data_IF_661929811651
#
_entry.id   IF_661929811651
#
_cell.length_a   1.000
_cell.length_b   1.000
_cell.length_c   1.000
_cell.angle_alpha   90.00
_cell.angle_beta   90.00
_cell.angle_gamma   90.00
#
_symmetry.space_group_name_H-M   'P 1'
#
loop_
_entity.id
_entity.type
_entity.pdbx_description
1 polymer ?
#
# COMPACT_ATOMS: atom_id res chain seq x y z
N UNK A 1 -6.85 -26.69 -18.63
CA UNK A 1 -5.26 -25.95 -18.76
C UNK A 1 -5.56 -24.74 -17.88
N UNK A 2 -6.38 -23.24 -18.27
CA UNK A 2 -6.13 -21.82 -17.66
C UNK A 2 -6.87 -22.37 -16.22
N UNK A 3 -7.39 -23.03 -15.63
CA UNK A 3 -8.05 -23.51 -13.98
C UNK A 3 -6.99 -23.69 -13.11
N UNK A 4 -6.02 -24.73 -13.66
CA UNK A 4 -4.75 -24.93 -13.09
C UNK A 4 -3.33 -24.24 -13.27
N UNK A 5 -3.63 -23.13 -13.91
CA UNK A 5 -2.57 -22.19 -13.40
C UNK A 5 -3.17 -20.66 -12.68
N UNK A 6 -4.09 -20.63 -12.39
CA UNK A 6 -5.11 -19.66 -11.47
C UNK A 6 -4.62 -20.42 -10.12
N UNK A 7 -4.46 -21.67 -9.73
CA UNK A 7 -4.80 -22.39 -8.88
C UNK A 7 -3.12 -22.45 -8.46
N UNK A 8 -2.15 -22.47 -9.57
CA UNK A 8 -0.77 -23.02 -9.14
C UNK A 8 -0.15 -21.38 -8.90
N UNK A 9 -0.73 -20.29 -9.33
CA UNK A 9 -0.63 -18.69 -9.04
C UNK A 9 -1.06 -18.56 -7.65
N UNK A 10 -2.07 -18.90 -7.06
CA UNK A 10 -2.44 -18.75 -5.81
C UNK A 10 -1.45 -19.57 -4.54
N UNK A 11 -0.94 -20.61 -5.08
CA UNK A 11 -0.27 -21.50 -4.08
C UNK A 11 1.22 -20.67 -3.91
N UNK A 12 2.21 -20.14 -5.40
CA UNK A 12 3.24 -19.74 -5.56
C UNK A 12 3.11 -18.16 -4.54
N UNK A 13 1.74 -17.76 -4.11
CA UNK A 13 1.92 -16.02 -3.64
C UNK A 13 1.86 -16.94 -2.37
N UNK A 14 1.38 -18.53 -1.86
CA UNK A 14 1.41 -18.52 -0.46
C UNK A 14 2.90 -19.36 0.14
N UNK A 15 3.68 -19.22 -0.93
CA UNK A 15 4.97 -20.13 -0.55
C UNK A 15 6.26 -19.27 -0.51
N UNK A 16 6.11 -17.89 -0.81
CA UNK A 16 7.85 -17.40 -0.96
C UNK A 16 8.19 -16.18 0.30
N UNK A 17 6.82 -15.92 1.20
CA UNK A 17 6.31 -15.22 1.97
C UNK A 17 6.49 -15.90 3.32
N UNK A 18 7.26 -15.23 4.30
CA UNK A 18 6.77 -15.54 5.82
C UNK A 18 5.56 -15.60 5.92
N UNK A 19 4.78 -16.09 6.93
CA UNK A 19 3.41 -16.69 7.15
C UNK A 19 3.36 -15.33 7.76
N UNK A 20 2.62 -13.96 6.89
CA UNK A 20 2.50 -12.88 7.58
C UNK A 20 0.61 -13.47 8.34
N UNK A 21 1.01 -12.56 9.83
CA UNK A 21 0.43 -12.79 10.84
C UNK A 21 -1.46 -12.46 10.66
N UNK A 22 -1.57 -12.37 9.55
CA UNK A 22 -3.07 -11.93 8.99
C UNK A 22 -3.44 -13.02 8.08
N UNK A 23 -3.16 -14.57 7.46
CA UNK A 23 -4.02 -15.03 6.91
C UNK A 23 -5.14 -15.82 7.13
N UNK A 24 -5.67 -15.95 8.67
CA UNK A 24 -7.02 -16.82 9.38
C UNK A 24 -7.76 -16.15 9.00
N UNK A 25 -7.90 -14.89 8.73
CA UNK A 25 -9.31 -14.68 8.95
C UNK A 25 -9.98 -14.34 7.70
N UNK A 26 -8.95 -14.53 6.63
CA UNK A 26 -9.45 -14.70 5.13
C UNK A 26 -9.87 -15.82 4.44
N UNK A 27 -9.13 -16.84 5.32
CA UNK A 27 -9.59 -18.03 4.22
C UNK A 27 -11.01 -18.51 5.71
N UNK A 28 -11.50 -18.14 6.76
CA UNK A 28 -12.38 -18.02 7.03
C UNK A 28 -13.92 -17.65 6.45
N UNK A 29 -13.64 -16.80 5.71
CA UNK A 29 -14.43 -15.94 4.89
C UNK A 29 -14.94 -16.22 3.89
N UNK A 30 -13.67 -16.73 3.25
CA UNK A 30 -13.70 -17.88 1.48
C UNK A 30 -14.63 -19.05 2.11
N UNK A 31 -14.36 -19.51 3.01
CA UNK A 31 -15.10 -20.67 3.44
C UNK A 31 -16.84 -20.78 4.02
N UNK A 32 -16.97 -19.74 4.37
CA UNK A 32 -18.22 -19.55 4.42
C UNK A 32 -18.94 -19.08 3.88
N UNK A 33 -18.40 -18.61 2.63
CA UNK A 33 -19.12 -18.20 1.15
C UNK A 33 -19.43 -19.11 0.59
N UNK A 34 -18.34 -20.09 0.46
CA UNK A 34 -18.29 -21.27 -0.18
C UNK A 34 -19.00 -22.17 0.45
N UNK A 35 -19.68 -22.26 1.70
CA UNK A 35 -21.48 -22.86 1.96
C UNK A 35 -22.77 -22.18 1.76
N UNK A 36 -22.46 -20.86 1.97
CA UNK A 36 -23.62 -19.47 1.35
C UNK A 36 -23.81 -20.13 0.08
N UNK A 37 -23.13 -19.86 -1.26
CA UNK A 37 -23.14 -20.77 -2.71
C UNK A 37 -23.65 -21.79 -2.51
N UNK A 38 -23.85 -23.26 -1.84
CA UNK A 38 -24.67 -23.96 -1.43
C UNK A 38 -25.69 -23.87 -1.41
N UNK A 39 -25.96 -23.19 -0.52
CA UNK A 39 -27.39 -22.88 0.31
C UNK A 39 -28.20 -22.36 -0.94
N UNK A 40 -27.72 -21.00 -1.39
CA UNK A 40 -28.43 -20.40 -3.02
C UNK A 40 -28.63 -21.77 -3.76
N UNK A 41 -27.61 -22.39 -3.99
CA UNK A 41 -27.75 -23.39 -5.32
C UNK A 41 -29.05 -24.42 -4.78
N UNK A 42 -29.34 -25.10 -3.39
CA UNK A 42 -30.31 -25.51 -2.62
C UNK A 42 -31.51 -24.85 -3.34
N UNK A 43 -32.01 -23.30 -3.15
CA UNK A 43 -32.59 -22.63 -2.90
C UNK A 43 -33.45 -22.49 -4.15
N UNK A 44 -32.81 -22.39 -5.43
CA UNK A 44 -32.90 -22.39 -7.03
C UNK A 44 -33.28 -23.64 -7.33
N UNK A 45 -32.69 -24.84 -6.92
CA UNK A 45 -33.26 -26.25 -6.79
C UNK A 45 -35.11 -26.02 -6.06
N UNK A 46 -34.81 -25.93 -5.14
CA UNK A 46 -36.10 -25.80 -4.50
C UNK A 46 -37.32 -24.47 -5.54
N UNK A 47 -36.90 -23.96 -5.82
CA UNK A 47 -37.72 -22.67 -7.04
C UNK A 47 -38.44 -23.45 -8.04
N UNK A 48 -36.99 -23.98 -9.05
CA UNK A 48 -37.43 -25.15 -9.61
C UNK A 48 -38.66 -26.34 -9.55
N UNK A 49 -38.47 -26.65 -8.31
CA UNK A 49 -39.97 -27.91 -8.05
C UNK A 49 -41.23 -27.61 -7.54
N UNK A 50 -40.99 -26.22 -7.38
CA UNK A 50 -42.60 -25.79 -6.39
C UNK A 50 -42.56 -24.22 -6.66
N UNK A 51 -43.78 -24.18 -7.27
CA UNK A 51 -44.58 -22.87 -6.98
C UNK A 51 -44.62 -22.41 -5.73
N UNK A 52 -44.34 -22.86 -4.69
CA UNK A 52 -44.72 -21.92 -3.63
C UNK A 52 -44.40 -21.28 -2.69
N UNK A 53 -44.91 -19.59 -3.28
CA UNK A 53 -44.08 -18.57 -2.50
C UNK A 53 -44.01 -18.42 -1.31
N UNK A 54 -44.54 -19.67 -0.61
CA UNK A 54 -43.99 -18.87 1.07
C UNK A 54 -43.00 -19.65 1.77
N UNK A 55 -42.92 -20.78 0.82
CA UNK A 55 -41.79 -21.84 1.12
C UNK A 55 -40.22 -21.03 0.54
N UNK A 56 -39.96 -20.20 -0.60
CA UNK A 56 -39.08 -19.24 -1.35
C UNK A 56 -39.06 -18.46 -0.46
N UNK A 57 -39.85 -17.50 0.09
CA UNK A 57 -39.75 -16.31 0.69
C UNK A 57 -39.60 -16.51 2.23
N UNK A 58 -39.37 -17.98 2.89
CA UNK A 58 -38.53 -18.57 4.06
C UNK A 58 -36.87 -19.04 4.00
N UNK A 59 -36.91 -19.78 2.85
CA UNK A 59 -35.77 -19.91 2.35
C UNK A 59 -34.99 -18.43 2.21
N UNK A 60 -35.65 -17.45 1.43
CA UNK A 60 -34.53 -16.58 0.94
C UNK A 60 -34.37 -15.50 2.57
N UNK A 61 -35.64 -15.50 3.27
CA UNK A 61 -35.29 -14.92 4.63
C UNK A 61 -34.26 -15.59 5.77
N UNK A 62 -34.16 -16.81 5.29
CA UNK A 62 -32.89 -17.49 6.12
C UNK A 62 -31.04 -17.67 5.36
N UNK A 63 -31.39 -17.43 4.43
CA UNK A 63 -30.31 -17.25 3.48
C UNK A 63 -30.13 -15.84 3.98
N UNK A 64 -30.53 -14.75 3.72
CA UNK A 64 -30.28 -13.58 3.77
C UNK A 64 -30.14 -13.13 5.37
N UNK A 65 -30.63 -13.65 6.70
CA UNK A 65 -30.34 -13.71 7.67
C UNK A 65 -28.91 -14.33 8.19
N UNK A 66 -28.38 -15.25 7.26
CA UNK A 66 -26.94 -16.04 7.37
C UNK A 66 -25.86 -14.76 6.93
N UNK A 67 -26.20 -14.91 5.71
CA UNK A 67 -25.75 -13.96 4.73
C UNK A 67 -24.78 -12.78 5.28
N UNK A 68 -26.22 -11.84 6.11
CA UNK A 68 -25.93 -10.28 6.22
C UNK A 68 -25.06 -10.26 7.66
N UNK A 69 -25.22 -11.08 8.59
CA UNK A 69 -23.79 -11.07 9.44
C UNK A 69 -21.86 -11.22 8.74
N UNK A 70 -22.43 -12.22 7.99
CA UNK A 70 -21.45 -12.90 7.35
C UNK A 70 -20.67 -11.64 6.28
N UNK A 71 -21.19 -11.04 5.56
CA UNK A 71 -21.03 -9.76 4.78
C UNK A 71 -20.36 -8.92 5.73
N UNK A 72 -20.67 -8.91 6.55
CA UNK A 72 -19.91 -7.69 8.02
C UNK A 72 -18.76 -8.01 8.45
N UNK A 73 -19.10 -9.14 8.78
CA UNK A 73 -17.80 -10.33 8.98
C UNK A 73 -16.25 -10.37 8.32
N UNK A 74 -17.33 -10.68 6.56
CA UNK A 74 -15.60 -10.86 5.96
C UNK A 74 -15.52 -9.48 5.07
N UNK A 75 -16.19 -8.47 5.18
CA UNK A 75 -15.38 -7.36 4.95
C UNK A 75 -14.70 -6.56 5.76
N UNK A 76 -14.47 -7.21 6.87
CA UNK A 76 -13.31 -6.80 7.92
C UNK A 76 -12.65 -7.22 8.30
N UNK A 77 -11.74 -8.28 7.93
CA UNK A 77 -11.17 -9.11 8.44
C UNK A 77 -9.83 -8.68 9.38
N UNK A 78 -9.39 -7.98 9.64
CA UNK A 78 -8.23 -7.14 10.03
C UNK A 78 -8.69 -6.28 11.10
N UNK A 79 -10.21 -5.94 11.25
CA UNK A 79 -10.50 -4.69 11.97
C UNK A 79 -10.29 -3.10 11.52
N UNK A 80 -9.78 -3.16 10.36
CA UNK A 80 -9.24 -2.15 9.78
C UNK A 80 -10.73 -1.09 9.58
N UNK A 81 -11.43 -1.25 9.42
CA UNK A 81 -12.90 -0.20 9.72
C UNK A 81 -12.45 0.72 10.71
N UNK A 82 -12.18 -0.13 12.28
CA UNK A 82 -12.52 0.68 13.36
C UNK A 82 -11.00 1.45 13.51
N UNK A 83 -10.00 0.91 13.15
CA UNK A 83 -8.76 1.51 12.46
C UNK A 83 -9.22 3.01 11.14
N UNK A 84 -10.11 2.93 10.74
CA UNK A 84 -10.04 4.37 9.73
C UNK A 84 -11.44 5.18 10.59
N UNK A 85 -12.10 4.70 11.19
CA UNK A 85 -13.67 5.59 11.81
C UNK A 85 -12.41 6.28 12.93
N UNK A 86 -11.11 5.73 13.52
CA UNK A 86 -10.43 6.71 14.48
C UNK A 86 -9.78 7.37 13.88
N UNK A 87 -8.99 7.21 13.10
CA UNK A 87 -8.18 8.08 12.12
C UNK A 87 -9.26 8.84 11.89
N UNK A 88 -10.30 9.18 11.02
CA UNK A 88 -11.70 9.73 10.43
C UNK A 88 -11.74 10.75 11.31
N UNK A 89 -12.20 10.15 12.78
CA UNK A 89 -12.43 10.99 13.85
C UNK A 89 -11.68 11.83 14.58
N UNK A 90 -10.18 11.19 14.41
CA UNK A 90 -8.82 12.19 14.85
C UNK A 90 -8.67 13.01 14.38
N UNK A 91 -8.45 12.97 12.73
CA UNK A 91 -7.97 14.01 11.63
C UNK A 91 -8.87 14.79 11.38
N UNK A 92 -10.19 14.86 11.43
CA UNK A 92 -11.65 15.33 10.64
C UNK A 92 -11.16 14.97 9.21
N UNK A 93 -10.20 14.24 8.41
CA UNK A 93 -10.31 14.00 7.08
C UNK A 93 -10.33 12.66 6.83
N UNK A 94 -10.65 12.26 5.71
CA UNK A 94 -10.95 10.81 5.10
C UNK A 94 -9.58 10.12 4.99
N UNK A 95 -9.15 8.58 5.39
CA UNK A 95 -8.46 8.04 5.72
C UNK A 95 -8.02 7.14 4.57
N UNK A 96 -7.49 6.20 4.47
CA UNK A 96 -6.45 5.35 3.53
C UNK A 96 -5.43 4.34 4.06
N UNK A 97 -5.30 3.22 3.49
CA UNK A 97 -4.52 1.88 3.94
C UNK A 97 -3.28 1.54 3.39
N UNK A 98 -2.19 2.18 4.15
CA UNK A 98 -1.26 1.28 4.38
C UNK A 98 -0.89 0.17 4.79
N UNK A 99 -0.48 -1.08 4.57
CA UNK A 99 -0.57 -2.20 5.30
C UNK A 99 -1.52 -2.50 6.23
N UNK A 100 -0.99 -2.84 7.62
CA UNK A 100 -2.07 -2.79 8.82
C UNK A 100 -2.54 -1.56 9.36
N UNK A 101 -2.08 -0.41 8.60
CA UNK A 101 -2.05 0.80 9.30
C UNK A 101 -3.20 1.74 8.70
N UNK A 102 -4.02 2.96 8.87
CA UNK A 102 -4.92 3.76 8.66
C UNK A 102 -4.30 5.05 8.28
N UNK A 103 -3.80 6.03 7.72
CA UNK A 103 -3.50 7.52 7.27
C UNK A 103 -4.29 8.31 7.14
N UNK A 104 -3.88 9.45 7.32
CA UNK A 104 -5.02 10.62 6.79
C UNK A 104 -4.37 10.84 5.60
N UNK A 105 -5.83 10.85 4.55
CA UNK A 105 -5.43 11.50 2.86
C UNK A 105 -4.62 12.58 3.05
N UNK A 106 -3.63 12.69 2.07
CA UNK A 106 -2.63 14.11 1.90
C UNK A 106 -3.53 14.77 0.98
N UNK A 107 -3.34 15.92 1.31
CA UNK A 107 -4.01 17.35 1.22
C UNK A 107 -4.19 17.45 -0.11
N UNK A 108 -5.00 18.73 -1.28
CA UNK A 108 -5.39 18.81 -2.37
C UNK A 108 -3.41 18.82 -2.76
N UNK A 109 -3.02 18.12 -4.12
CA UNK A 109 -1.91 18.55 -4.76
C UNK A 109 -0.89 18.07 -4.46
N UNK A 110 -0.67 17.19 -2.49
CA UNK A 110 -0.08 16.28 -2.35
C UNK A 110 -0.54 14.72 -2.60
N UNK A 111 0.03 14.07 -2.60
CA UNK A 111 0.33 12.20 -2.59
C UNK A 111 0.88 11.40 -1.90
N UNK A 112 0.61 10.46 -1.47
CA UNK A 112 1.37 9.83 -0.54
C UNK A 112 2.77 9.04 -0.81
N UNK A 113 3.91 9.00 -0.27
CA UNK A 113 4.92 8.93 -0.94
C UNK A 113 5.52 7.55 0.52
N UNK A 114 5.22 6.70 0.27
CA UNK A 114 5.46 5.24 1.28
C UNK A 114 4.49 5.69 2.04
N UNK A 115 4.68 5.15 3.17
CA UNK A 115 3.75 5.09 4.52
C UNK A 115 2.70 6.32 5.17
N UNK A 116 4.28 7.46 5.09
CA UNK A 116 3.83 8.56 6.02
C UNK A 116 3.96 9.79 5.57
N UNK A 117 4.30 9.94 4.30
CA UNK A 117 4.93 11.28 4.25
C UNK A 117 3.65 11.64 3.13
N UNK A 118 3.67 12.66 3.05
CA UNK A 118 2.85 13.73 1.87
C UNK A 118 3.68 14.55 0.80
N UNK A 119 3.82 14.47 -0.62
CA UNK A 119 4.63 15.26 -1.30
C UNK A 119 3.54 15.76 -2.74
N UNK A 120 4.40 16.83 -2.95
CA UNK A 120 3.63 17.07 -4.50
C UNK A 120 4.23 16.80 -5.19
N UNK A 121 3.39 16.90 -6.52
CA UNK A 121 3.97 16.04 -7.71
C UNK A 121 4.87 16.81 -8.65
N UNK A 122 5.87 16.27 -8.95
CA UNK A 122 6.84 17.05 -9.99
C UNK A 122 6.28 17.73 -11.04
N UNK A 123 6.45 19.10 -11.33
CA UNK A 123 6.26 19.80 -12.89
C UNK A 123 6.36 18.98 -14.12
N UNK A 124 5.88 19.24 -15.06
CA UNK A 124 6.13 19.26 -16.27
C UNK A 124 7.22 18.84 -16.95
N UNK A 125 8.46 18.16 -17.41
CA UNK A 125 9.53 17.82 -17.85
C UNK A 125 10.24 17.34 -16.76
N UNK A 126 10.06 17.24 -15.40
CA UNK A 126 11.30 16.58 -14.42
C UNK A 126 10.56 15.48 -14.20
N UNK A 127 11.74 14.97 -13.84
CA UNK A 127 11.50 13.39 -13.72
C UNK A 127 11.24 13.30 -11.81
N UNK A 128 10.16 11.82 -11.49
CA UNK A 128 10.19 12.16 -10.22
C UNK A 128 10.95 10.95 -9.39
N UNK A 129 11.88 11.37 -8.75
CA UNK A 129 12.86 10.11 -8.25
C UNK A 129 12.37 10.56 -6.85
N UNK A 130 11.08 10.09 -6.49
CA UNK A 130 10.38 10.12 -4.92
C UNK A 130 10.40 11.56 -4.02
N UNK A 131 11.73 12.28 -2.94
CA UNK A 131 11.36 13.17 -2.49
C UNK A 131 11.99 14.54 -3.11
N UNK A 132 12.36 13.92 -4.71
CA UNK A 132 13.21 15.15 -5.61
C UNK A 132 12.14 15.34 -7.22
N UNK A 133 12.69 16.68 -7.08
CA UNK A 133 12.45 16.25 -9.34
C UNK A 133 13.70 16.58 -9.50
N UNK A 134 14.11 15.40 -10.69
CA UNK A 134 14.88 15.41 -11.44
C UNK A 134 15.23 16.25 -12.39
N UNK A 135 15.90 17.25 -12.54
CA UNK A 135 15.71 18.70 -13.40
C UNK A 135 15.98 17.88 -14.98
N UNK A 136 14.92 18.40 -16.17
CA UNK A 136 15.44 18.20 -17.30
C UNK A 136 17.33 18.42 -17.97
N UNK A 137 17.38 17.94 -18.78
CA UNK A 137 19.00 18.08 -19.65
C UNK A 137 19.79 19.72 -19.01
N UNK A 138 20.64 19.47 -18.29
CA UNK A 138 21.25 20.67 -18.69
C UNK A 138 22.16 20.14 -20.02
N UNK A 139 22.80 22.14 -20.41
CA UNK A 139 23.79 22.32 -21.33
C UNK A 139 24.88 22.92 -21.16
N UNK A 140 26.00 22.60 -21.88
CA UNK A 140 27.44 23.63 -21.85
C UNK A 140 27.70 24.53 -22.81
N UNK A 141 28.16 25.61 -22.43
CA UNK A 141 28.09 27.05 -22.51
C UNK A 141 29.32 27.02 -23.18
N UNK A 142 30.22 26.37 -23.64
CA UNK A 142 31.51 25.86 -24.40
C UNK A 142 32.85 26.19 -23.23
N UNK A 143 33.97 26.47 -23.66
CA UNK A 143 35.41 26.78 -23.22
C UNK A 143 35.10 28.24 -22.73
N UNK A 144 34.47 29.33 -23.00
CA UNK A 144 34.00 30.62 -22.72
C UNK A 144 35.08 30.88 -23.64
N UNK A 145 35.51 32.93 -23.21
CA UNK A 145 36.51 33.84 -24.03
C UNK A 145 37.30 34.29 -22.99
N UNK A 146 38.29 33.54 -22.87
CA UNK A 146 39.36 34.16 -22.13
C UNK A 146 40.01 35.61 -22.32
N UNK A 147 41.16 36.26 -21.54
CA UNK A 147 41.69 36.91 -22.08
C UNK A 147 42.53 36.28 -22.77
N UNK A 148 42.94 37.21 -24.25
CA UNK A 148 44.03 36.49 -24.72
C UNK A 148 45.24 37.75 -25.41
N UNK A 149 46.58 37.69 -25.57
CA UNK A 149 47.17 39.16 -26.52
C UNK A 149 46.86 39.59 -26.96
N UNK A 150 47.27 40.82 -26.79
CA UNK A 150 46.81 41.84 -27.37
C UNK A 150 45.26 42.82 -26.71
N UNK A 151 45.13 41.92 -25.51
CA UNK A 151 43.86 42.82 -24.66
C UNK A 151 44.16 43.74 -23.91
N UNK A 152 43.57 44.73 -23.50
CA UNK A 152 43.91 45.57 -22.35
C UNK A 152 43.78 44.14 -21.12
N UNK A 153 44.49 44.98 -20.16
CA UNK A 153 44.39 44.41 -18.64
C UNK A 153 43.05 44.05 -18.19
N UNK A 154 42.17 43.68 -18.72
CA UNK A 154 40.78 43.65 -18.02
C UNK A 154 39.54 42.68 -19.15
N UNK A 155 38.68 42.10 -18.88
CA UNK A 155 37.27 41.52 -19.61
C UNK A 155 36.97 42.01 -21.16
N UNK A 156 37.15 43.27 -21.01
CA UNK A 156 36.06 44.17 -22.36
C UNK A 156 36.54 43.86 -23.50
N UNK A 157 38.04 43.17 -24.13
CA UNK A 157 37.84 42.50 -25.49
C UNK A 157 37.31 41.23 -24.75
N UNK A 158 37.02 40.71 -23.91
CA UNK A 158 37.02 38.84 -24.21
C UNK A 158 35.30 39.24 -24.33
N UNK A 159 34.71 40.25 -23.43
CA UNK A 159 33.28 40.24 -23.69
C UNK A 159 32.45 40.85 -25.11
N UNK A 160 33.42 41.85 -25.50
CA UNK A 160 32.80 42.20 -26.95
C UNK A 160 33.03 41.05 -28.21
N UNK A 161 34.22 40.20 -28.05
CA UNK A 161 34.28 38.76 -28.61
C UNK A 161 33.08 37.61 -28.65
N UNK A 162 32.55 37.50 -27.12
CA UNK A 162 31.71 36.78 -26.63
C UNK A 162 30.52 37.70 -26.95
N UNK A 163 29.58 38.95 -27.06
CA UNK A 163 28.86 39.29 -27.63
C UNK A 163 28.84 39.26 -29.02
N UNK A 164 29.54 39.53 -29.83
CA UNK A 164 29.51 39.30 -31.63
C UNK A 164 28.97 38.14 -31.58
N UNK A 165 29.25 36.56 -30.83
CA UNK A 165 28.98 35.47 -31.41
C UNK A 165 27.64 34.82 -30.64
N UNK A 166 27.41 35.69 -29.67
CA UNK A 166 26.33 35.38 -28.90
C UNK A 166 25.44 36.37 -28.39
N UNK A 167 24.40 36.87 -29.27
CA UNK A 167 23.00 37.86 -29.17
C UNK A 167 21.95 37.63 -28.04
N UNK A 168 22.53 36.55 -27.24
CA UNK A 168 21.63 36.17 -25.88
C UNK A 168 22.55 37.35 -24.71
N UNK A 169 23.48 37.88 -25.14
CA UNK A 169 24.57 38.71 -24.16
C UNK A 169 25.00 37.73 -23.14
N UNK A 170 26.37 38.11 -22.43
CA UNK A 170 27.64 37.29 -21.77
C UNK A 170 27.57 38.12 -20.26
N UNK A 171 28.48 37.11 -19.60
CA UNK A 171 28.18 37.53 -18.26
C UNK A 171 29.76 37.11 -17.64
N UNK A 172 30.14 37.10 -16.95
CA UNK A 172 31.64 37.12 -16.37
C UNK A 172 31.37 35.86 -15.10
N UNK A 173 32.38 35.11 -14.97
CA UNK A 173 32.63 34.06 -13.94
C UNK A 173 33.98 33.18 -13.89
N UNK A 174 34.53 34.00 -12.76
CA UNK A 174 36.18 33.67 -12.87
C UNK A 174 36.81 35.15 -13.57
N UNK A 175 37.72 34.41 -14.41
CA UNK A 175 38.69 35.19 -15.06
C UNK A 175 38.13 35.20 -16.96
N UNK A 176 37.15 34.40 -16.76
CA UNK A 176 36.84 34.15 -18.11
C UNK A 176 34.94 34.64 -18.45
N UNK A 177 34.83 35.29 -19.46
CA UNK A 177 33.26 35.57 -20.19
C UNK A 177 33.05 34.27 -20.83
N UNK A 178 31.49 34.32 -20.51
CA UNK A 178 30.75 33.00 -20.71
C UNK A 178 29.18 33.77 -21.31
N UNK A 179 28.44 32.99 -22.43
CA UNK A 179 27.18 33.56 -23.06
C UNK A 179 26.25 33.33 -21.60
N UNK A 180 25.35 34.13 -21.59
CA UNK A 180 24.07 33.98 -20.44
C UNK A 180 23.70 32.96 -20.90
N UNK A 181 23.05 32.54 -19.81
CA UNK A 181 22.06 30.74 -20.45
C UNK A 181 20.91 31.22 -20.22
N UNK A 182 20.36 30.61 -21.21
CA UNK A 182 18.64 30.95 -21.76
C UNK A 182 17.68 30.95 -21.18
N UNK A 183 16.46 31.47 -21.32
CA UNK A 183 15.63 31.70 -20.50
C UNK A 183 15.05 30.25 -19.94
N UNK A 184 14.73 30.09 -18.28
CA UNK A 184 14.66 29.20 -17.70
C UNK A 184 15.72 28.50 -16.95
N UNK A 185 17.17 28.59 -17.17
CA UNK A 185 18.26 28.20 -16.80
C UNK A 185 19.33 29.48 -16.05
N UNK A 186 19.86 28.52 -15.17
CA UNK A 186 20.77 29.60 -14.21
C UNK A 186 22.39 28.75 -14.40
N UNK A 187 23.51 29.41 -14.29
CA UNK A 187 24.77 29.01 -14.47
C UNK A 187 25.22 28.43 -13.40
N UNK A 188 25.25 26.62 -13.57
CA UNK A 188 26.06 26.13 -12.43
C UNK A 188 27.91 25.89 -12.64
N UNK A 189 28.08 26.48 -11.51
CA UNK A 189 30.01 26.96 -11.82
C UNK A 189 30.27 27.80 -12.95
N UNK A 190 30.97 27.02 -14.24
CA UNK A 190 31.51 28.57 -14.90
C UNK A 190 30.68 28.19 -16.32
N UNK A 191 30.33 26.15 -16.19
CA UNK A 191 30.31 26.55 -18.07
C UNK A 191 29.00 25.89 -18.54
N UNK A 192 28.31 25.89 -17.29
CA UNK A 192 27.00 24.86 -17.34
C UNK A 192 25.97 25.80 -17.26
N UNK A 193 24.45 25.19 -18.01
CA UNK A 193 23.57 25.74 -17.59
C UNK A 193 22.61 25.33 -17.31
N UNK A 194 22.02 24.80 -15.65
CA UNK A 194 21.10 23.87 -15.45
C UNK A 194 19.76 24.38 -15.14
N UNK A 195 18.77 23.72 -15.86
CA UNK A 195 17.20 24.51 -15.48
C UNK A 195 16.95 25.16 -14.26
N UNK A 196 16.09 25.83 -14.18
CA UNK A 196 15.65 26.55 -12.76
C UNK A 196 14.83 25.90 -12.18
N UNK A 197 15.11 25.63 -10.56
CA UNK A 197 13.48 24.75 -9.79
C UNK A 197 12.57 25.59 -10.24
N UNK A 198 11.27 25.43 -10.00
CA UNK A 198 10.25 25.70 -9.81
C UNK A 198 9.97 26.44 -8.87
N UNK A 199 9.18 27.55 -8.53
CA UNK A 199 8.84 28.13 -6.89
C UNK A 199 8.18 27.11 -6.04
N UNK A 200 8.38 27.03 -4.83
CA UNK A 200 8.68 26.65 -3.77
C UNK A 200 9.11 25.17 -3.47
N UNK A 201 10.03 24.96 -4.54
CA UNK A 201 11.18 23.92 -4.35
C UNK A 201 12.68 24.54 -4.34
N UNK A 202 13.49 23.72 -3.71
CA UNK A 202 15.07 23.76 -3.03
C UNK A 202 15.58 23.21 -4.22
N UNK A 203 16.29 23.90 -4.75
CA UNK A 203 17.32 23.58 -5.91
C UNK A 203 19.00 23.15 -5.13
N UNK A 204 18.92 21.38 -5.38
CA UNK A 204 20.28 20.86 -5.03
C UNK A 204 20.88 20.48 -5.91
N UNK A 205 21.23 21.40 -7.06
CA UNK A 205 21.96 20.84 -8.08
C UNK A 205 21.26 19.69 -9.57
N UNK A 206 21.29 18.66 -9.24
CA UNK A 206 20.94 17.90 -10.47
C UNK A 206 18.93 17.73 -10.33
N UNK A 207 18.80 18.19 -8.96
CA UNK A 207 17.42 17.53 -8.98
C UNK A 207 16.58 19.37 -8.31
N UNK A 208 15.14 19.28 -7.85
CA UNK A 208 14.84 19.88 -7.02
C UNK A 208 14.21 19.49 -5.69
N UNK A 209 14.51 20.17 -4.21
CA UNK A 209 13.36 19.15 -3.18
C UNK A 209 11.90 19.71 -3.33
N UNK A 210 10.89 18.86 -3.83
CA UNK A 210 9.94 19.03 -3.65
C UNK A 210 9.50 19.40 -2.04
N UNK A 211 8.07 19.85 -1.91
CA UNK A 211 7.03 20.16 -0.91
C UNK A 211 7.01 18.36 0.01
N UNK A 212 7.17 18.50 1.27
CA UNK A 212 6.95 17.23 1.85
C UNK A 212 6.54 17.73 3.25
N UNK A 213 5.93 16.98 3.45
CA UNK A 213 4.95 16.73 5.12
C UNK A 213 4.60 15.58 5.38
N UNK A 214 5.16 15.28 7.09
CA UNK A 214 4.63 14.42 7.70
C UNK A 214 3.08 13.77 8.08
N UNK A 215 2.24 13.12 7.63
CA UNK A 215 0.76 12.50 8.00
C UNK A 215 0.71 11.92 9.39
N UNK A 216 1.96 11.84 10.01
CA UNK A 216 2.12 10.94 11.56
C UNK A 216 2.26 9.75 11.20
N UNK A 217 2.03 8.95 12.49
CA UNK A 217 2.72 7.35 12.51
C UNK A 217 1.14 6.49 12.28
N UNK A 218 0.43 7.07 11.77
CA UNK A 218 -1.15 6.39 11.51
C UNK A 218 -1.27 5.91 12.62
N UNK A 219 -3.01 4.94 12.29
CA UNK A 219 -3.94 4.61 13.27
C UNK A 219 -3.60 3.16 12.78
N UNK A 220 -2.96 2.24 14.28
CA UNK A 220 -2.84 0.80 13.53
C UNK A 220 -4.18 0.10 13.95
N UNK A 221 -4.43 -1.22 13.50
CA UNK A 221 -5.40 -1.87 13.89
C UNK A 221 -4.88 -2.53 14.78
N UNK A 222 -6.08 -2.29 16.25
CA UNK A 222 -5.99 -3.08 17.17
C UNK A 222 -7.11 -3.91 17.69
N UNK A 223 -6.37 -5.26 18.04
CA UNK A 223 -7.72 -6.74 17.51
C UNK A 223 -8.82 -6.28 18.56
N UNK A 224 -8.51 -5.45 20.02
CA UNK A 224 -9.77 -4.83 20.85
C UNK A 224 -11.25 -4.46 20.11
N UNK A 225 -11.02 -3.68 19.44
CA UNK A 225 -11.83 -2.86 18.24
C UNK A 225 -12.18 -3.72 17.72
N UNK A 226 -12.37 -4.68 17.16
CA UNK A 226 -13.26 -5.68 16.43
C UNK A 226 -14.76 -5.43 17.30
N UNK A 227 -15.73 -5.48 16.45
CA UNK A 227 -16.94 -5.08 16.74
C UNK A 227 -17.72 -6.51 16.80
N UNK A 228 -16.85 -7.51 16.43
CA UNK A 228 -17.09 -8.77 16.47
C UNK A 228 -16.00 -10.08 17.09
N UNK A 229 -15.70 -8.99 18.52
CA UNK A 229 -14.87 -9.73 19.20
C UNK A 229 -15.13 -10.97 20.06
N UNK A 230 -16.76 -10.79 20.29
CA UNK A 230 -17.36 -11.58 20.90
C UNK A 230 -17.50 -13.20 20.22
N UNK A 231 -17.68 -13.26 19.05
CA UNK A 231 -17.99 -14.25 17.79
C UNK A 231 -16.50 -15.15 17.63
N UNK A 232 -15.42 -13.99 17.90
CA UNK A 232 -14.02 -14.32 17.67
C UNK A 232 -13.55 -15.54 18.95
N UNK A 233 -14.13 -15.12 19.83
CA UNK A 233 -13.63 -16.03 21.56
C UNK A 233 -14.63 -17.02 21.22
N UNK A 234 -15.62 -16.82 20.99
CA UNK A 234 -16.97 -17.68 21.36
C UNK A 234 -16.50 -19.29 20.74
N UNK A 235 -16.01 -18.91 18.87
CA UNK A 235 -15.22 -20.30 18.44
C UNK A 235 -14.26 -21.02 18.88
N UNK A 236 -13.53 -20.64 20.03
CA UNK A 236 -12.53 -21.24 20.66
C UNK A 236 -12.58 -22.13 21.71
N UNK A 237 -14.19 -22.25 22.53
CA UNK A 237 -14.29 -22.44 23.33
C UNK A 237 -14.26 -24.03 23.85
N UNK A 238 -14.38 -24.62 22.73
CA UNK A 238 -13.92 -25.91 22.87
C UNK A 238 -12.78 -26.72 22.68
N UNK A 239 -11.44 -25.30 22.85
CA UNK A 239 -10.43 -25.87 22.59
C UNK A 239 -9.68 -24.76 23.74
N UNK A 240 -10.31 -23.89 24.58
CA UNK A 240 -9.49 -23.42 25.56
C UNK A 240 -8.59 -24.28 27.00
N UNK A 241 -9.24 -25.33 26.89
CA UNK A 241 -9.26 -26.47 28.00
C UNK A 241 -7.79 -27.20 27.64
N UNK A 242 -7.24 -26.85 26.08
CA UNK A 242 -5.72 -27.77 25.64
C UNK A 242 -4.99 -27.25 26.10
N UNK A 243 -3.60 -27.53 26.50
CA UNK A 243 -2.14 -26.84 26.48
C UNK A 243 -1.74 -26.71 24.70
N UNK A 244 -0.32 -26.00 25.33
CA UNK A 244 0.40 -25.42 23.94
C UNK A 244 0.60 -27.07 22.82
N UNK A 245 0.90 -27.98 23.53
CA UNK A 245 1.99 -28.81 23.17
C UNK A 245 0.68 -29.93 22.55
N UNK A 246 -0.61 -30.01 23.28
CA UNK A 246 -2.09 -30.32 22.50
C UNK A 246 -2.81 -29.71 21.23
N UNK A 247 -2.64 -27.95 21.26
CA UNK A 247 -2.44 -27.18 20.38
C UNK A 247 -1.87 -27.66 19.34
N UNK A 248 -1.07 -27.76 18.91
CA UNK A 248 0.14 -28.07 18.03
C UNK A 248 -0.61 -29.09 17.11
N UNK A 249 -0.19 -30.34 18.32
CA UNK A 249 -0.74 -31.51 17.34
C UNK A 249 -2.15 -31.76 16.72
N UNK A 250 -3.07 -30.80 17.70
CA UNK A 250 -4.34 -30.45 16.60
C UNK A 250 -4.43 -29.84 15.42
N UNK A 251 -3.58 -28.53 15.37
CA UNK A 251 -2.69 -28.12 14.26
C UNK A 251 -2.56 -28.56 13.45
N UNK A 252 -1.75 -29.89 13.46
CA UNK A 252 -0.81 -30.76 12.61
C UNK A 252 -2.03 -31.78 12.08
N UNK A 253 -2.87 -32.38 12.61
CA UNK A 253 -4.15 -32.97 12.51
C UNK A 253 -5.20 -32.70 11.32
N UNK A 254 -5.47 -31.27 11.94
CA UNK A 254 -6.32 -30.67 11.05
C UNK A 254 -5.90 -30.24 9.64
N UNK A 255 -4.55 -29.47 9.59
CA UNK A 255 -3.53 -29.32 8.16
C UNK A 255 -3.57 -30.37 7.67
N UNK A 256 -3.30 -31.76 8.28
CA UNK A 256 -3.40 -32.82 7.18
C UNK A 256 -4.63 -33.27 6.60
N UNK A 257 -5.35 -33.33 7.34
CA UNK A 257 -7.18 -33.51 7.47
C UNK A 257 -7.43 -32.85 6.20
N UNK A 258 -7.29 -31.77 6.40
CA UNK A 258 -7.68 -30.01 4.89
C UNK A 258 -6.81 -30.82 3.54
N UNK A 259 -5.63 -30.70 3.99
CA UNK A 259 -5.31 -31.57 2.28
C UNK A 259 -5.81 -32.97 1.75
N UNK A 260 -6.01 -33.68 2.16
CA UNK A 260 -6.61 -34.88 2.47
C UNK A 260 -7.84 -34.64 1.52
N UNK A 261 -8.86 -34.02 2.31
CA UNK A 261 -9.99 -33.42 1.61
C UNK A 261 -10.35 -32.16 0.60
N UNK A 262 -8.89 -31.60 0.19
CA UNK A 262 -9.00 -30.51 -0.63
C UNK A 262 -9.78 -30.52 -1.71
N UNK A 263 -10.03 -31.84 -2.37
CA UNK A 263 -11.14 -32.12 -3.70
C UNK A 263 -12.58 -31.67 -3.41
N UNK A 264 -13.16 -31.97 -1.79
CA UNK A 264 -14.17 -32.35 -1.57
C UNK A 264 -14.38 -30.68 -0.84
N UNK A 265 -14.91 -29.52 -1.29
CA UNK A 265 -15.15 -28.18 -0.73
C UNK A 265 -15.84 -28.26 0.20
N UNK A 266 -16.96 -28.93 0.81
CA UNK A 266 -17.60 -28.59 1.81
C UNK A 266 -16.99 -29.24 2.87
N UNK A 267 -16.22 -30.47 2.82
CA UNK A 267 -15.33 -31.14 4.06
C UNK A 267 -14.66 -30.10 4.16
N UNK A 268 -13.76 -29.79 3.46
CA UNK A 268 -12.17 -28.51 3.39
C UNK A 268 -12.96 -27.58 4.44
N UNK A 269 -13.83 -26.77 4.13
CA UNK A 269 -14.42 -25.66 4.74
C UNK A 269 -14.52 -25.82 6.17
N UNK A 270 -14.95 -27.12 6.79
CA UNK A 270 -15.48 -27.88 7.84
C UNK A 270 -14.09 -27.83 8.72
N UNK A 271 -13.05 -28.76 7.85
CA UNK A 271 -11.83 -28.60 8.69
C UNK A 271 -10.90 -27.09 8.93
N UNK A 272 -11.23 -26.15 7.54
CA UNK A 272 -10.08 -25.00 7.86
C UNK A 272 -11.03 -24.49 9.06
N UNK A 273 -12.51 -24.24 9.05
CA UNK A 273 -13.05 -23.70 10.19
C UNK A 273 -12.45 -24.23 11.54
N UNK A 274 -12.02 -25.56 11.80
CA UNK A 274 -11.97 -26.46 12.84
C UNK A 274 -10.58 -25.78 13.48
N UNK A 275 -9.62 -25.84 12.34
CA UNK A 275 -7.75 -25.22 11.99
C UNK A 275 -7.93 -23.87 12.83
N UNK A 276 -8.50 -23.39 12.18
CA UNK A 276 -8.98 -21.89 12.56
C UNK A 276 -9.11 -22.10 14.40
N UNK A 277 -9.94 -22.52 14.85
CA UNK A 277 -10.39 -22.40 16.03
C UNK A 277 -9.41 -22.98 16.95
N UNK A 278 -8.62 -23.44 16.38
CA UNK A 278 -7.12 -24.43 16.66
C UNK A 278 -6.32 -23.19 17.25
N UNK A 279 -5.84 -23.16 15.78
CA UNK A 279 -4.74 -21.73 16.20
C UNK A 279 -5.31 -20.46 16.71
N UNK A 280 -6.18 -19.96 16.90
CA UNK A 280 -7.06 -19.09 17.37
C UNK A 280 -6.48 -19.02 19.21
N UNK A 281 -6.83 -20.66 19.87
CA UNK A 281 -6.77 -20.93 21.11
C UNK A 281 -5.06 -21.29 21.30
N UNK A 282 -4.53 -21.48 20.47
CA UNK A 282 -2.87 -21.46 20.37
C UNK A 282 -2.37 -19.95 20.71
N UNK A 283 -2.77 -18.99 19.55
CA UNK A 283 -2.46 -17.68 19.65
C UNK A 283 -2.30 -16.91 21.36
N UNK A 284 -3.68 -17.15 21.70
CA UNK A 284 -4.05 -16.70 22.95
C UNK A 284 -3.46 -17.23 23.87
N UNK A 285 -3.32 -18.61 24.05
CA UNK A 285 -2.42 -19.00 25.58
C UNK A 285 -0.50 -18.88 25.21
N UNK A 286 -0.44 -18.95 23.96
CA UNK A 286 0.85 -18.52 23.36
C UNK A 286 1.44 -16.76 24.32
N UNK A 287 0.38 -16.28 23.62
CA UNK A 287 0.50 -15.01 24.11
C UNK A 287 0.53 -13.97 25.35
N UNK A 288 0.26 -15.23 26.47
CA UNK A 288 -0.45 -15.42 28.12
C UNK A 288 0.88 -15.83 28.22
N UNK A 289 1.43 -16.49 28.14
CA UNK A 289 2.78 -17.28 28.07
C UNK A 289 4.17 -16.25 28.09
N UNK A 290 3.44 -15.38 27.34
CA UNK A 290 4.66 -14.31 27.09
C UNK A 290 4.24 -13.29 28.53
N UNK A 291 3.25 -12.89 28.49
CA UNK A 291 3.24 -11.91 29.53
C UNK A 291 3.48 -11.94 30.88
N UNK A 292 4.18 -13.29 31.40
CA UNK A 292 4.01 -14.16 32.34
C UNK A 292 5.74 -14.16 32.74
N UNK A 293 6.78 -13.59 31.84
CA UNK A 293 7.97 -13.81 31.83
C UNK A 293 8.54 -12.53 31.79
#
# INVERSE_FOLDING_TARGET
MQKQFIIALLLIIAVTSKPDLLQGNLLRCLGQIGKTVKQVTDLLATIQEKKDKAKILRAVGQIAGQIQPLMEECSNPMCLFEAQLRCEKSTGKSCEQYGAIMYPKCDNGFFNVGCCLCASQCPPGFRDDGFFCAKPSAYGRGAGYPWQFGDAFNLDNATKRCEKDNSQGCEQNGLIIYPKCQQGFHNFGCCICSPDCPSGTVDIGVSCTKPVYGRGVGFPMYYDDCSNKKLLRASSENYESYNIEELEEKMLQKSETFIQNQHDIDEAVKIAIELQKVTSAFEIKASEQQQNK
#
